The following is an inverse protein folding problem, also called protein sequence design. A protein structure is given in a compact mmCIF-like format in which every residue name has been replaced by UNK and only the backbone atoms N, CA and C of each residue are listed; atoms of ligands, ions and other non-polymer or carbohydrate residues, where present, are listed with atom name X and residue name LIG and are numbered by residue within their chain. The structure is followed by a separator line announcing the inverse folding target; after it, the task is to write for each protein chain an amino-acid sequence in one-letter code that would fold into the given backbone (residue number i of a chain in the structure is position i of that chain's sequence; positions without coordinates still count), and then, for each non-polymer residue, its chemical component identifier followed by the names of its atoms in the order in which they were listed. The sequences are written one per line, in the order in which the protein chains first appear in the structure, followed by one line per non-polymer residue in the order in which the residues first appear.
data_IF_968141398145
#
_entry.id   IF_968141398145
#
_cell.length_a   1.000
_cell.length_b   1.000
_cell.length_c   1.000
_cell.angle_alpha   90.00
_cell.angle_beta   90.00
_cell.angle_gamma   90.00
#
_symmetry.space_group_name_H-M   'P 1'
#
loop_
_entity.id
_entity.type
_entity.pdbx_description
1 polymer ?
#
# COMPACT_ATOMS: atom_id res chain seq x y z
N UNK A 1 -22.56 -17.48 -18.81
CA UNK A 1 -22.54 -16.10 -17.65
C UNK A 1 -22.53 -16.81 -16.21
N UNK A 2 -21.78 -17.11 -15.41
CA UNK A 2 -22.17 -17.66 -14.30
C UNK A 2 -22.87 -16.22 -13.27
N UNK A 3 -24.33 -16.69 -12.94
CA UNK A 3 -24.86 -15.55 -12.14
C UNK A 3 -24.18 -14.52 -11.40
N UNK A 4 -23.41 -15.99 -10.09
CA UNK A 4 -22.39 -15.18 -9.15
C UNK A 4 -21.36 -14.01 -9.79
N UNK A 5 -20.81 -14.08 -11.10
CA UNK A 5 -20.21 -13.56 -11.17
C UNK A 5 -20.47 -11.86 -11.81
N UNK A 6 -21.98 -11.85 -12.20
CA UNK A 6 -22.16 -11.00 -12.48
C UNK A 6 -22.72 -10.06 -11.28
N UNK A 7 -23.18 -11.40 -9.57
CA UNK A 7 -23.29 -10.52 -8.55
C UNK A 7 -22.09 -9.76 -7.97
N UNK A 8 -21.05 -10.08 -7.74
CA UNK A 8 -19.64 -9.80 -7.52
C UNK A 8 -19.21 -8.48 -8.71
N UNK A 9 -19.09 -8.35 -9.76
CA UNK A 9 -19.06 -7.45 -10.85
C UNK A 9 -19.44 -6.07 -10.49
N UNK A 10 -20.82 -6.44 -10.20
CA UNK A 10 -22.14 -5.42 -9.66
C UNK A 10 -21.51 -5.08 -8.34
N UNK A 11 -21.48 -6.05 -7.35
CA UNK A 11 -21.15 -5.04 -5.71
C UNK A 11 -19.50 -4.10 -5.95
N UNK A 12 -18.89 -4.64 -7.00
CA UNK A 12 -17.40 -3.57 -7.48
C UNK A 12 -18.43 -2.49 -7.62
N UNK A 13 -19.20 -2.29 -8.48
CA UNK A 13 -19.44 -1.09 -8.91
C UNK A 13 -20.25 -0.09 -7.82
N UNK A 14 -21.12 -1.08 -7.00
CA UNK A 14 -21.71 -0.25 -5.80
C UNK A 14 -21.82 0.92 -5.03
N UNK A 15 -20.19 -0.24 -4.71
CA UNK A 15 -19.92 0.17 -2.99
C UNK A 15 -18.29 -0.27 -2.93
N UNK A 16 -17.27 0.03 -3.96
CA UNK A 16 -16.26 0.07 -3.73
C UNK A 16 -14.98 0.36 -2.72
N UNK A 17 -14.39 -0.43 -2.10
CA UNK A 17 -13.77 0.14 -0.44
C UNK A 17 -13.16 1.35 -0.96
N UNK A 18 -12.95 2.41 -0.01
CA UNK A 18 -11.88 3.45 -0.39
C UNK A 18 -10.85 3.57 -0.61
N UNK A 19 -10.29 3.83 -1.69
CA UNK A 19 -8.91 3.69 -1.86
C UNK A 19 -8.66 2.73 -2.56
N UNK A 20 -9.39 2.19 -3.16
CA UNK A 20 -8.69 0.36 -3.98
C UNK A 20 -9.25 0.86 -5.86
N UNK A 21 -8.89 -0.04 -6.34
CA UNK A 21 -8.70 -0.39 -7.37
C UNK A 21 -9.49 -1.77 -7.74
N UNK A 22 -10.50 -1.75 -8.96
CA UNK A 22 -10.96 -3.25 -9.27
C UNK A 22 -9.69 -4.03 -10.02
N UNK A 23 -9.65 -5.08 -10.42
CA UNK A 23 -9.01 -5.80 -11.16
C UNK A 23 -9.78 -6.94 -11.61
N UNK A 24 -10.26 -6.81 -12.94
CA UNK A 24 -11.14 -7.83 -13.25
C UNK A 24 -10.39 -9.08 -14.17
N UNK A 25 -10.29 -10.12 -13.63
CA UNK A 25 -10.15 -11.76 -14.85
C UNK A 25 -10.94 -12.07 -15.35
N UNK A 26 -11.38 -11.48 -16.37
CA UNK A 26 -12.75 -11.98 -16.97
C UNK A 26 -12.77 -13.90 -18.00
N UNK A 27 -11.23 -14.56 -17.89
CA UNK A 27 -11.38 -15.72 -17.97
C UNK A 27 -12.06 -16.81 -16.81
N UNK A 28 -11.78 -16.60 -15.65
CA UNK A 28 -12.33 -17.49 -14.68
C UNK A 28 -13.04 -16.54 -13.21
N UNK A 29 -13.79 -15.31 -13.61
CA UNK A 29 -14.54 -14.82 -12.87
C UNK A 29 -13.36 -14.45 -11.87
N UNK A 30 -12.60 -13.93 -11.81
CA UNK A 30 -11.56 -13.61 -10.72
C UNK A 30 -11.57 -12.26 -10.44
N UNK A 31 -11.77 -11.73 -9.25
CA UNK A 31 -12.17 -10.20 -8.95
C UNK A 31 -11.05 -9.91 -7.56
N UNK A 32 -10.24 -8.98 -8.09
CA UNK A 32 -9.50 -8.83 -6.52
C UNK A 32 -9.56 -7.17 -6.56
N UNK A 33 -9.83 -6.59 -5.05
CA UNK A 33 -9.52 -5.31 -5.08
C UNK A 33 -8.15 -4.81 -4.52
N UNK A 34 -7.48 -3.99 -5.51
CA UNK A 34 -5.98 -3.46 -5.20
C UNK A 34 -5.94 -2.08 -4.52
N UNK A 35 -5.07 -2.34 -3.92
CA UNK A 35 -5.38 -0.68 -3.10
C UNK A 35 -4.31 0.13 -4.08
N UNK A 36 -4.07 1.67 -4.38
CA UNK A 36 -3.91 2.26 -5.31
C UNK A 36 -2.52 2.05 -5.74
N UNK A 37 -1.81 1.47 -5.13
CA UNK A 37 -0.20 0.55 -5.01
C UNK A 37 0.11 -0.74 -4.16
N UNK A 38 -0.90 -1.36 -5.07
CA UNK A 38 -0.34 -2.95 -5.14
C UNK A 38 -0.38 -4.00 -4.07
N UNK A 39 -1.30 -3.68 -2.92
CA UNK A 39 -1.85 -4.62 -1.86
C UNK A 39 -3.11 -5.18 -2.35
N UNK A 40 -3.34 -6.52 -2.63
CA UNK A 40 -4.70 -7.10 -2.33
C UNK A 40 -5.44 -7.36 -1.41
N UNK A 41 -6.69 -6.67 -1.07
CA UNK A 41 -7.51 -6.59 0.31
C UNK A 41 -8.23 -7.29 0.17
N UNK A 42 -9.07 -8.00 -0.70
CA UNK A 42 -10.19 -8.95 -0.95
C UNK A 42 -9.68 -9.42 -2.59
N UNK A 43 -10.01 -10.83 -2.60
CA UNK A 43 -9.60 -11.60 -4.18
C UNK A 43 -11.37 -12.67 -3.98
N UNK A 44 -11.71 -12.80 -4.93
CA UNK A 44 -12.46 -13.34 -5.73
C UNK A 44 -12.50 -15.11 -6.37
N UNK A 45 -12.87 -16.31 -6.24
CA UNK A 45 -12.66 -16.99 -6.99
C UNK A 45 -13.85 -18.20 -7.15
N UNK A 46 -14.37 -18.06 -8.25
CA UNK A 46 -15.37 -18.53 -8.71
C UNK A 46 -16.70 -18.06 -8.27
N UNK A 47 -16.93 -16.27 -8.27
CA UNK A 47 -17.93 -15.73 -7.79
C UNK A 47 -18.04 -15.85 -6.40
N UNK A 48 -17.49 -16.32 -5.71
CA UNK A 48 -17.12 -15.82 -4.55
C UNK A 48 -15.87 -15.23 -3.65
N UNK A 49 -15.99 -14.56 -2.73
CA UNK A 49 -14.77 -13.53 -2.06
C UNK A 49 -13.71 -14.59 -1.38
N UNK A 50 -13.08 -14.36 -1.79
CA UNK A 50 -11.89 -15.38 -0.71
C UNK A 50 -11.41 -14.92 -0.09
N UNK A 51 -10.94 -15.05 1.26
CA UNK A 51 -10.08 -14.34 2.31
C UNK A 51 -10.40 -12.58 3.11
N UNK A 52 -9.94 -13.13 3.97
CA UNK A 52 -10.56 -12.00 5.64
C UNK A 52 -9.39 -10.86 6.01
N UNK A 53 -8.76 -10.73 4.77
CA UNK A 53 -7.54 -9.22 4.90
C UNK A 53 -8.91 -8.13 4.44
N UNK A 54 -8.54 -7.13 5.79
CA UNK A 54 -9.26 -6.16 5.92
C UNK A 54 -10.03 -5.39 4.47
N UNK A 55 -10.66 -5.03 4.93
CA UNK A 55 -11.78 -4.00 3.43
C UNK A 55 -11.38 -2.62 3.46
N UNK A 56 -10.26 -2.25 4.24
CA UNK A 56 -9.71 -0.69 4.31
C UNK A 56 -8.71 -1.24 4.08
N UNK A 57 -8.25 -0.29 2.93
CA UNK A 57 -6.55 0.20 2.62
C UNK A 57 -5.99 1.02 3.56
N UNK A 58 -4.87 0.14 3.83
CA UNK A 58 -3.71 1.21 4.89
C UNK A 58 -3.24 2.40 4.10
N UNK A 59 -3.32 3.25 5.25
CA UNK A 59 -3.06 4.43 5.37
C UNK A 59 -1.79 4.87 4.10
N UNK A 60 -1.65 5.56 3.36
CA UNK A 60 -0.18 5.50 1.97
C UNK A 60 0.15 6.95 2.11
N UNK A 61 1.05 6.35 3.19
CA UNK A 61 2.33 7.53 3.63
C UNK A 61 2.84 8.37 2.06
N UNK A 62 2.51 8.08 0.68
CA UNK A 62 3.36 8.58 -0.03
C UNK A 62 5.15 8.31 -0.19
N UNK A 63 5.56 8.58 -1.34
CA UNK A 63 7.39 8.64 -1.49
C UNK A 63 7.59 9.81 -0.58
N UNK A 64 8.58 9.35 0.74
CA UNK A 64 9.02 10.59 1.81
C UNK A 64 9.77 11.57 1.07
N UNK A 65 9.62 12.36 1.55
CA UNK A 65 10.80 13.80 1.04
C UNK A 65 12.28 13.22 0.77
N UNK A 66 12.90 13.84 0.34
CA UNK A 66 14.01 13.40 -0.23
C UNK A 66 14.93 13.97 1.25
N UNK A 67 16.21 13.04 1.36
CA UNK A 67 16.56 14.19 2.52
C UNK A 67 18.19 13.98 1.85
N UNK A 68 18.99 15.38 1.67
CA UNK A 68 20.35 16.12 1.22
C UNK A 68 21.25 14.92 2.03
N UNK A 69 21.74 14.32 0.97
CA UNK A 69 23.30 13.18 1.20
C UNK A 69 22.42 11.80 2.36
N UNK A 70 21.52 11.75 1.68
CA UNK A 70 20.64 10.64 2.51
C UNK A 70 20.07 9.42 1.20
N UNK A 71 20.51 8.50 1.24
CA UNK A 71 19.28 7.25 0.08
C UNK A 71 18.55 6.79 1.82
N UNK A 72 17.23 5.74 1.31
CA UNK A 72 16.72 5.23 1.51
C UNK A 72 15.94 3.67 0.84
N UNK A 73 16.02 2.43 1.93
CA UNK A 73 15.41 1.76 1.28
C UNK A 73 14.15 0.97 1.76
N UNK A 74 13.52 0.76 1.55
CA UNK A 74 12.15 0.20 1.50
C UNK A 74 11.05 -0.28 0.50
N UNK A 75 10.35 -1.55 0.68
CA UNK A 75 9.39 -1.92 -0.99
C UNK A 75 7.98 -1.36 -0.69
N UNK A 76 7.48 -0.83 0.51
CA UNK A 76 6.20 -0.56 0.87
C UNK A 76 6.06 0.94 1.09
N UNK A 77 4.92 1.85 0.92
CA UNK A 77 4.94 3.03 1.61
C UNK A 77 3.62 3.34 2.28
N UNK A 78 3.10 2.23 3.08
CA UNK A 78 1.79 1.80 4.04
C UNK A 78 1.75 1.92 5.20
N UNK A 79 0.44 1.92 5.77
CA UNK A 79 0.76 2.36 6.92
C UNK A 79 1.71 0.71 7.67
N UNK A 80 2.10 1.22 8.92
CA UNK A 80 3.35 0.45 9.45
C UNK A 80 4.86 0.14 9.00
N UNK A 81 4.62 0.32 7.42
CA UNK A 81 6.12 0.02 6.62
C UNK A 81 6.86 1.03 7.07
N UNK A 82 8.45 0.40 7.13
CA UNK A 82 9.49 1.59 7.40
C UNK A 82 10.38 1.28 6.80
N UNK A 83 10.87 3.04 6.37
CA UNK A 83 11.88 3.09 5.50
C UNK A 83 12.64 3.05 6.60
N UNK A 84 14.75 2.47 6.35
CA UNK A 84 15.78 2.81 6.53
C UNK A 84 16.00 3.36 5.60
N UNK A 85 16.78 4.40 6.39
CA UNK A 85 17.91 5.59 5.71
C UNK A 85 19.01 5.45 5.84
N UNK A 86 19.93 5.44 5.30
CA UNK A 86 21.34 5.44 4.93
C UNK A 86 22.33 7.06 4.83
N UNK A 87 23.16 7.20 5.90
CA UNK A 87 23.88 8.77 4.87
C UNK A 87 25.00 8.25 3.84
N UNK A 88 25.46 9.55 2.73
CA UNK A 88 26.17 8.97 2.18
C UNK A 88 27.57 9.02 2.91
N UNK A 89 28.42 8.33 2.19
CA UNK A 89 30.09 8.24 2.67
C UNK A 89 30.51 10.00 3.26
N UNK A 90 31.21 10.14 4.60
CA UNK A 90 31.60 10.86 5.32
C UNK A 90 30.21 11.79 5.79
N UNK A 91 29.11 11.42 5.78
CA UNK A 91 27.83 12.23 6.77
C UNK A 91 27.50 11.18 7.46
N UNK A 92 27.50 11.70 8.50
CA UNK A 92 26.44 10.85 10.13
C UNK A 92 24.81 11.42 10.25
N UNK A 93 24.38 10.11 10.21
CA UNK A 93 22.93 10.09 10.42
C UNK A 93 22.80 10.51 11.86
N UNK A 94 21.84 11.89 11.74
CA UNK A 94 21.13 12.51 12.82
C UNK A 94 19.99 12.22 13.29
N UNK A 95 19.34 11.42 14.63
CA UNK A 95 17.81 11.24 14.41
C UNK A 95 17.90 9.86 14.45
N UNK A 96 16.23 9.39 13.97
CA UNK A 96 15.79 8.02 13.91
C UNK A 96 16.43 7.55 12.43
N UNK A 97 16.92 6.04 12.31
CA UNK A 97 17.41 5.42 11.42
C UNK A 97 16.56 4.98 10.79
N UNK A 98 15.02 5.53 10.48
CA UNK A 98 14.24 5.07 9.95
C UNK A 98 13.07 5.81 10.16
N UNK A 99 11.94 5.70 9.08
CA UNK A 99 11.11 7.00 9.19
C UNK A 99 9.85 5.52 9.14
N UNK A 100 8.73 5.51 9.70
CA UNK A 100 7.62 4.62 9.88
C UNK A 100 6.18 5.28 9.37
N UNK A 101 5.52 4.87 8.38
CA UNK A 101 4.27 4.81 7.74
C UNK A 101 3.32 4.99 8.91
N UNK A 102 2.62 6.73 9.36
CA UNK A 102 1.95 6.74 10.56
C UNK A 102 -0.05 6.55 9.70
N UNK A 103 -0.85 6.13 10.88
CA UNK A 103 -2.07 5.82 10.75
C UNK A 103 -2.81 7.20 9.73
N UNK A 104 -2.19 8.14 9.91
CA UNK A 104 -2.81 9.18 9.34
C UNK A 104 -2.43 9.36 8.10
N UNK A 105 -1.51 8.45 7.41
CA UNK A 105 -0.63 9.15 5.99
C UNK A 105 0.31 9.82 5.90
N UNK A 106 1.10 10.08 7.23
CA UNK A 106 2.58 10.55 6.95
C UNK A 106 3.47 10.08 7.39
N UNK A 107 4.73 10.44 7.08
CA UNK A 107 5.68 9.52 7.79
C UNK A 107 6.54 10.09 8.94
N UNK A 108 6.60 9.46 9.68
CA UNK A 108 7.20 9.54 11.03
C UNK A 108 8.39 10.91 11.04
N UNK A 109 9.02 11.03 12.20
CA UNK A 109 10.15 12.02 12.32
C UNK A 109 11.26 11.39 10.86
N UNK A 110 11.73 12.93 10.21
CA UNK A 110 12.41 12.99 9.24
C UNK A 110 14.28 12.45 10.07
N UNK A 111 15.03 12.02 9.60
CA UNK A 111 16.37 11.69 9.88
C UNK A 111 17.35 13.37 9.35
N UNK A 112 18.13 13.33 9.49
CA UNK A 112 19.22 14.41 8.88
C UNK A 112 20.49 13.96 8.87
N UNK A 113 21.40 14.46 7.83
CA UNK A 113 22.46 14.02 7.62
C UNK A 113 23.81 15.12 7.75
N UNK A 114 24.38 14.90 8.63
CA UNK A 114 25.70 16.68 8.72
C UNK A 114 26.97 15.65 8.56
N UNK A 115 27.79 16.06 7.90
CA UNK A 115 29.24 15.90 7.73
C UNK A 115 29.71 15.67 9.30
#
# INVERSE_FOLDING_TARGET
CDKKCLDILCETQRNPPPNTRVEIHTGYCNVRYVCRKGTDIRTSRKGQWIGSKALKCPAYCGKPANIPHATFSGSYFSFNSILKYRCDQGFVLKGPKGRKCRKNGQWSQAPTCSP
#
